data_IF_452084590719
#
_entry.id   IF_452084590719
#
_cell.length_a   1.000
_cell.length_b   1.000
_cell.length_c   1.000
_cell.angle_alpha   90.00
_cell.angle_beta   90.00
_cell.angle_gamma   90.00
#
_symmetry.space_group_name_H-M   'P 1'
#
loop_
_entity.id
_entity.type
_entity.pdbx_description
1 polymer ?
#
# COMPACT_ATOMS: atom_id res chain seq x y z
N UNK A 1 20.27 -98.63 -9.19
CA UNK A 1 20.25 -97.40 -9.94
C UNK A 1 22.06 -97.07 -10.12
N UNK A 2 22.12 -96.83 -11.53
CA UNK A 2 23.58 -96.50 -11.34
C UNK A 2 24.08 -95.06 -11.47
N UNK A 3 25.30 -94.93 -11.32
CA UNK A 3 26.09 -93.74 -10.97
C UNK A 3 25.56 -92.46 -12.44
N UNK A 4 25.47 -92.95 -13.74
CA UNK A 4 25.23 -92.33 -14.71
C UNK A 4 23.59 -91.74 -14.39
N UNK A 5 22.59 -92.77 -13.60
CA UNK A 5 21.17 -91.84 -13.50
C UNK A 5 21.36 -91.50 -12.67
N UNK A 6 21.68 -91.24 -11.61
CA UNK A 6 21.91 -90.62 -10.44
C UNK A 6 22.66 -88.68 -11.12
N UNK A 7 23.33 -88.83 -12.11
CA UNK A 7 24.38 -87.53 -12.59
C UNK A 7 23.16 -86.85 -13.71
N UNK A 8 22.22 -88.00 -14.24
CA UNK A 8 21.17 -86.97 -15.10
C UNK A 8 20.11 -86.41 -14.23
N UNK A 9 19.67 -87.09 -12.92
CA UNK A 9 18.59 -86.39 -11.99
C UNK A 9 19.11 -85.07 -11.52
N UNK A 10 20.41 -85.59 -10.74
CA UNK A 10 20.75 -83.96 -10.90
C UNK A 10 20.82 -82.94 -11.70
N UNK A 11 21.14 -83.03 -12.83
CA UNK A 11 22.06 -82.18 -13.92
C UNK A 11 20.29 -81.46 -14.10
N UNK A 12 19.12 -82.22 -14.18
CA UNK A 12 17.91 -81.97 -14.37
C UNK A 12 17.23 -80.85 -13.21
N UNK A 13 17.46 -81.43 -12.27
CA UNK A 13 16.68 -80.86 -11.14
C UNK A 13 17.90 -79.29 -11.38
N UNK A 14 18.96 -79.45 -11.30
CA UNK A 14 19.59 -78.45 -11.19
C UNK A 14 19.07 -77.34 -12.56
N UNK A 15 18.54 -77.65 -13.50
CA UNK A 15 18.51 -76.74 -14.75
C UNK A 15 16.90 -76.32 -14.86
N UNK A 16 15.63 -77.08 -13.71
CA UNK A 16 14.63 -76.79 -13.29
C UNK A 16 15.19 -75.68 -12.29
N UNK A 17 15.47 -75.71 -11.52
CA UNK A 17 15.48 -74.73 -10.67
C UNK A 17 16.18 -73.31 -10.98
N UNK A 18 17.66 -73.51 -11.67
CA UNK A 18 18.18 -72.22 -12.39
C UNK A 18 16.98 -71.60 -13.38
N UNK A 19 15.73 -72.10 -14.12
CA UNK A 19 15.17 -71.94 -14.87
C UNK A 19 13.57 -70.84 -13.81
N UNK A 20 13.72 -71.64 -12.77
CA UNK A 20 12.20 -71.39 -11.81
C UNK A 20 13.25 -69.85 -10.89
N UNK A 21 14.87 -69.67 -11.31
CA UNK A 21 15.36 -68.58 -9.81
C UNK A 21 15.11 -67.39 -11.30
N UNK A 22 15.65 -67.89 -12.65
CA UNK A 22 15.33 -66.73 -13.39
C UNK A 22 14.12 -66.18 -13.72
N UNK A 23 13.11 -67.38 -13.83
CA UNK A 23 11.42 -66.84 -14.27
C UNK A 23 11.34 -65.67 -13.05
N UNK A 24 11.61 -66.21 -11.48
CA UNK A 24 11.43 -65.33 -10.70
C UNK A 24 11.72 -64.23 -10.34
N UNK A 25 13.21 -64.02 -10.80
CA UNK A 25 13.60 -62.71 -11.02
C UNK A 25 13.24 -61.94 -12.42
N UNK A 26 12.72 -62.49 -13.28
CA UNK A 26 11.99 -61.82 -14.21
C UNK A 26 10.85 -61.27 -13.91
N UNK A 27 10.08 -61.70 -13.16
CA UNK A 27 8.96 -61.38 -12.94
C UNK A 27 9.26 -60.39 -11.53
N UNK A 28 10.04 -60.31 -10.20
CA UNK A 28 10.41 -59.53 -9.67
C UNK A 28 10.95 -58.33 -10.27
N UNK A 29 11.49 -58.44 -11.41
CA UNK A 29 12.10 -57.12 -12.24
C UNK A 29 10.98 -55.95 -12.90
N UNK A 30 10.00 -57.35 -13.23
CA UNK A 30 8.97 -56.55 -13.95
C UNK A 30 7.97 -56.03 -13.27
N UNK A 31 7.39 -56.41 -11.71
CA UNK A 31 6.91 -55.72 -10.57
C UNK A 31 7.78 -54.20 -10.38
N UNK A 32 9.11 -54.20 -9.85
CA UNK A 32 9.81 -53.17 -10.05
C UNK A 32 9.64 -51.96 -10.73
N UNK A 33 9.88 -52.38 -12.05
CA UNK A 33 9.64 -51.55 -13.33
C UNK A 33 8.17 -51.12 -13.48
N UNK A 34 7.15 -51.77 -13.13
CA UNK A 34 5.98 -51.34 -13.11
C UNK A 34 5.61 -50.37 -11.53
N UNK A 35 6.05 -50.96 -10.98
CA UNK A 35 6.02 -49.31 -9.56
C UNK A 35 6.40 -48.46 -9.47
N UNK A 36 7.66 -48.61 -10.22
CA UNK A 36 8.34 -47.29 -10.45
C UNK A 36 8.18 -46.37 -11.23
N UNK A 37 7.29 -47.00 -12.54
CA UNK A 37 6.55 -46.17 -13.38
C UNK A 37 5.39 -45.53 -12.58
N UNK A 38 4.52 -46.62 -12.24
CA UNK A 38 3.52 -46.08 -11.12
C UNK A 38 3.68 -44.91 -10.52
N UNK A 39 4.98 -45.04 -9.55
CA UNK A 39 5.23 -43.68 -8.85
C UNK A 39 5.92 -42.52 -9.46
N UNK A 40 6.48 -42.95 -10.79
CA UNK A 40 6.89 -41.66 -11.41
C UNK A 40 5.77 -41.08 -12.17
N UNK A 41 4.77 -41.83 -12.70
CA UNK A 41 3.55 -40.99 -13.21
C UNK A 41 2.80 -40.12 -11.69
N UNK A 42 2.76 -40.48 -10.36
CA UNK A 42 1.71 -40.33 -9.28
C UNK A 42 2.43 -39.24 -8.83
N UNK A 43 3.92 -38.67 -8.80
CA UNK A 43 4.63 -37.86 -8.61
C UNK A 43 4.68 -36.82 -9.63
N UNK A 44 4.89 -36.88 -10.97
CA UNK A 44 4.14 -36.28 -12.16
C UNK A 44 2.89 -35.43 -11.57
N UNK A 45 1.73 -36.40 -11.84
CA UNK A 45 0.47 -36.05 -11.87
C UNK A 45 0.28 -35.05 -10.24
N UNK A 46 1.23 -35.06 -9.60
CA UNK A 46 0.99 -34.45 -8.36
C UNK A 46 2.14 -33.02 -8.19
N UNK A 47 2.82 -32.95 -9.13
CA UNK A 47 3.98 -31.94 -9.51
C UNK A 47 3.07 -31.17 -9.98
N UNK A 48 2.32 -31.61 -11.23
CA UNK A 48 1.57 -30.59 -12.60
C UNK A 48 0.56 -30.05 -11.51
N UNK A 49 -0.50 -30.44 -10.58
CA UNK A 49 -2.00 -30.05 -9.88
C UNK A 49 -0.75 -29.19 -9.01
N UNK A 50 0.11 -29.30 -8.55
CA UNK A 50 0.64 -27.87 -7.38
C UNK A 50 1.40 -26.98 -8.27
N UNK A 51 1.87 -27.21 -9.55
CA UNK A 51 2.38 -26.38 -10.46
C UNK A 51 0.77 -25.52 -10.77
N UNK A 52 -0.21 -26.28 -10.96
CA UNK A 52 -1.76 -25.48 -11.72
C UNK A 52 -1.97 -24.26 -10.42
N UNK A 53 -1.96 -25.18 -9.35
CA UNK A 53 -2.59 -24.07 -8.28
C UNK A 53 -1.53 -23.13 -7.78
N UNK A 54 -0.55 -23.23 -7.93
CA UNK A 54 0.93 -22.58 -8.03
C UNK A 54 0.55 -21.24 -8.83
N UNK A 55 0.28 -21.55 -9.81
CA UNK A 55 0.27 -20.38 -11.06
C UNK A 55 -0.94 -19.55 -11.27
N UNK A 56 -2.02 -20.36 -10.59
CA UNK A 56 -3.27 -19.72 -10.28
C UNK A 56 -3.10 -19.00 -9.26
N UNK A 57 -2.63 -19.35 -7.99
CA UNK A 57 -2.33 -18.65 -6.55
C UNK A 57 -1.46 -17.13 -7.17
N UNK A 58 -0.40 -17.37 -7.59
CA UNK A 58 0.12 -15.84 -8.25
C UNK A 58 -0.29 -15.07 -9.16
N UNK A 59 -0.84 -15.80 -9.95
CA UNK A 59 -1.81 -14.51 -11.07
C UNK A 59 -2.74 -13.95 -10.09
N UNK A 60 -3.54 -14.09 -9.11
CA UNK A 60 -4.62 -13.59 -8.56
C UNK A 60 -3.99 -12.86 -7.45
N UNK A 61 -2.70 -13.04 -7.08
CA UNK A 61 -1.89 -12.48 -6.57
C UNK A 61 -1.59 -11.05 -6.90
N UNK A 62 -0.78 -11.45 -8.25
CA UNK A 62 -0.39 -10.41 -9.35
C UNK A 62 -1.59 -9.00 -9.52
N UNK A 63 -2.84 -10.01 -9.89
CA UNK A 63 -3.87 -8.99 -10.24
C UNK A 63 -4.85 -8.38 -9.20
N UNK A 64 -4.40 -8.64 -8.02
CA UNK A 64 -4.74 -8.09 -6.89
C UNK A 64 -3.47 -6.60 -6.61
N UNK A 65 -2.42 -7.23 -6.86
CA UNK A 65 -0.97 -5.93 -6.40
C UNK A 65 -1.56 -4.89 -7.34
N UNK A 66 -1.63 -5.42 -8.96
CA UNK A 66 -2.43 -4.21 -9.65
C UNK A 66 -3.76 -3.31 -9.30
N UNK A 67 -4.53 -3.68 -9.00
CA UNK A 67 -5.71 -2.98 -8.46
C UNK A 67 -5.49 -2.18 -7.41
N UNK A 68 -4.31 -2.71 -6.55
CA UNK A 68 -3.89 -1.96 -5.13
C UNK A 68 -3.41 -0.42 -5.85
N UNK A 69 -2.29 -0.89 -6.73
CA UNK A 69 -1.19 -0.13 -7.60
C UNK A 69 -1.99 1.20 -7.97
N UNK A 70 -3.18 0.48 -9.16
CA UNK A 70 -3.92 1.53 -9.96
C UNK A 70 -5.30 2.26 -8.58
N UNK A 71 -5.36 2.09 -7.55
CA UNK A 71 -6.06 2.53 -6.75
C UNK A 71 -5.50 3.59 -6.05
N UNK A 72 -3.79 3.09 -6.01
CA UNK A 72 -2.80 4.14 -4.91
C UNK A 72 -2.91 5.29 -6.66
N UNK A 73 -2.18 4.74 -6.80
CA UNK A 73 -2.05 6.17 -8.12
C UNK A 73 -3.39 6.99 -8.59
N UNK A 74 -4.78 6.31 -8.75
CA UNK A 74 -5.73 7.34 -8.67
C UNK A 74 -5.70 8.17 -7.36
N UNK A 75 -5.72 7.92 -6.35
CA UNK A 75 -5.40 8.22 -5.54
C UNK A 75 -4.79 9.70 -5.09
N UNK A 76 -3.62 9.09 -5.54
CA UNK A 76 -2.38 10.06 -5.26
C UNK A 76 -2.59 11.39 -6.39
N UNK A 77 -3.03 10.96 -7.62
CA UNK A 77 -3.34 12.02 -8.67
C UNK A 77 -4.43 13.37 -8.00
N UNK A 78 -5.66 12.17 -7.35
CA UNK A 78 -7.18 13.02 -6.75
C UNK A 78 -6.24 14.32 -5.86
N UNK A 79 -5.56 13.56 -4.72
CA UNK A 79 -4.94 14.10 -3.45
C UNK A 79 -3.93 15.48 -4.07
N UNK A 80 -3.10 14.87 -5.03
CA UNK A 80 -2.44 16.51 -5.76
C UNK A 80 -3.19 17.57 -6.33
N UNK A 81 -4.21 17.12 -6.98
CA UNK A 81 -4.94 18.33 -7.18
C UNK A 81 -5.75 19.38 -5.68
N UNK A 82 -6.00 18.53 -4.99
CA UNK A 82 -6.61 19.14 -3.78
C UNK A 82 -5.20 19.62 -3.11
N UNK A 83 -4.06 19.19 -3.17
CA UNK A 83 -3.24 19.98 -2.39
C UNK A 83 -2.61 21.36 -3.58
N UNK A 84 -2.71 21.21 -4.37
CA UNK A 84 -2.67 22.00 -5.65
C UNK A 84 -3.41 23.21 -5.67
N UNK A 85 -4.77 22.98 -5.17
CA UNK A 85 -6.06 23.95 -4.69
C UNK A 85 -5.49 24.64 -3.37
N UNK A 86 -5.00 23.88 -2.31
CA UNK A 86 -4.49 24.61 -1.24
C UNK A 86 -3.08 25.49 -1.85
N UNK A 87 -1.93 24.80 -2.17
CA UNK A 87 -1.48 26.26 -2.58
C UNK A 87 -1.73 27.53 -3.35
N UNK A 88 -2.46 27.15 -3.73
CA UNK A 88 -3.12 28.54 -5.29
C UNK A 88 -3.84 29.53 -3.73
N UNK A 89 -4.63 28.87 -3.19
CA UNK A 89 -5.30 29.35 -1.87
C UNK A 89 -4.77 30.15 -0.95
N UNK A 90 -2.84 29.50 -0.27
CA UNK A 90 -1.69 30.29 0.02
C UNK A 90 -1.56 31.21 -0.40
N UNK A 91 -1.12 31.19 -2.25
CA UNK A 91 -0.67 31.68 -2.76
C UNK A 91 -1.68 33.30 -3.03
N UNK A 92 -2.48 32.95 -2.81
CA UNK A 92 -4.05 34.64 -2.94
C UNK A 92 -3.51 34.81 -1.52
N UNK A 93 -3.71 34.32 -0.23
CA UNK A 93 -3.65 34.42 0.92
C UNK A 93 -2.27 35.94 1.05
N UNK A 94 -1.10 35.40 0.76
CA UNK A 94 -0.19 36.27 0.50
C UNK A 94 -0.62 37.42 0.04
N UNK A 95 -1.01 36.99 -0.91
CA UNK A 95 -0.99 38.61 -2.19
C UNK A 95 -2.84 38.98 -1.86
N UNK A 96 -3.21 39.02 -0.63
CA UNK A 96 -4.58 39.39 -0.80
C UNK A 96 -4.79 40.66 -0.40
N UNK A 97 -6.28 41.16 -0.90
CA UNK A 97 -6.22 42.37 -1.23
C UNK A 97 -6.55 43.11 0.59
N UNK A 98 -5.90 44.74 0.68
CA UNK A 98 -6.23 45.08 2.26
C UNK A 98 -8.10 44.84 2.81
N UNK A 99 -9.28 44.40 1.86
CA UNK A 99 -10.11 43.92 2.28
C UNK A 99 -10.53 43.12 2.75
N UNK A 100 -9.71 42.01 1.83
CA UNK A 100 -9.76 40.48 2.21
C UNK A 100 -8.61 40.38 3.53
N UNK A 101 -7.58 40.89 3.84
CA UNK A 101 -6.65 40.75 4.83
C UNK A 101 -7.83 41.96 6.45
N UNK A 102 -8.13 42.73 5.86
CA UNK A 102 -9.20 43.17 6.89
C UNK A 102 -10.06 41.97 7.25
N UNK A 103 -10.65 41.58 6.59
CA UNK A 103 -11.87 40.50 6.94
C UNK A 103 -11.07 39.09 7.46
N UNK A 104 -10.32 38.64 7.12
CA UNK A 104 -9.78 37.70 7.62
C UNK A 104 -9.21 37.91 9.38
N UNK A 105 -8.48 38.83 9.43
CA UNK A 105 -7.87 39.56 10.89
C UNK A 105 -9.31 39.76 11.73
N UNK A 106 -10.48 40.24 11.55
CA UNK A 106 -11.61 40.64 11.90
C UNK A 106 -11.86 39.19 12.43
N UNK A 107 -12.17 38.39 11.81
CA UNK A 107 -12.66 37.05 11.93
C UNK A 107 -12.15 36.04 12.58
N UNK A 108 -10.93 36.24 12.65
CA UNK A 108 -9.74 35.35 14.04
C UNK A 108 -9.87 35.95 15.12
N UNK A 109 -9.74 37.41 15.10
CA UNK A 109 -9.77 38.23 16.78
C UNK A 109 -11.14 37.92 17.54
N UNK A 110 -12.38 38.34 16.26
CA UNK A 110 -13.58 37.65 16.98
C UNK A 110 -13.62 36.23 17.86
N UNK A 111 -12.82 35.74 16.80
CA UNK A 111 -12.91 33.90 16.91
C UNK A 111 -11.97 33.38 18.52
N UNK A 112 -10.88 34.26 18.68
CA UNK A 112 -9.84 33.72 19.51
C UNK A 112 -9.21 35.13 20.30
N UNK A 113 -9.29 36.46 20.12
CA UNK A 113 -9.36 37.27 21.30
C UNK A 113 -10.42 38.05 22.19
N UNK A 114 -9.64 38.14 23.30
CA UNK A 114 -10.54 38.43 24.68
C UNK A 114 -10.30 39.66 25.21
N UNK A 115 -11.08 41.14 25.85
CA UNK A 115 -10.66 42.05 26.28
C UNK A 115 -9.60 42.35 27.00
N UNK A 116 -8.24 42.87 26.83
CA UNK A 116 -7.36 42.97 26.83
C UNK A 116 -6.45 42.54 26.46
N UNK A 117 -6.10 41.90 25.17
CA UNK A 117 -5.51 40.68 24.36
C UNK A 117 -4.88 41.76 23.98
N UNK A 118 -3.41 41.51 23.38
CA UNK A 118 -2.54 41.96 22.08
C UNK A 118 -2.55 41.40 21.19
N UNK A 119 -2.71 41.85 19.89
CA UNK A 119 -3.00 41.53 18.77
C UNK A 119 -1.53 42.23 17.68
N UNK A 120 -0.85 41.03 17.43
CA UNK A 120 0.37 41.14 17.04
C UNK A 120 -0.40 40.69 15.14
N UNK A 121 -0.02 41.60 13.89
CA UNK A 121 0.28 41.14 12.56
C UNK A 121 1.22 40.92 12.03
N UNK A 122 1.12 40.48 10.61
CA UNK A 122 2.13 40.67 10.10
C UNK A 122 2.52 42.09 9.37
N UNK A 123 3.78 42.64 8.89
CA UNK A 123 4.00 43.70 8.94
C UNK A 123 3.52 44.10 7.57
N UNK A 124 3.26 43.17 6.59
CA UNK A 124 2.77 43.51 5.13
C UNK A 124 1.15 43.52 4.94
N UNK A 125 0.80 43.16 6.11
CA UNK A 125 -0.77 43.39 6.43
C UNK A 125 -1.48 44.59 7.32
N UNK A 126 -0.13 45.60 7.74
CA UNK A 126 -0.61 46.79 8.68
C UNK A 126 -1.40 48.24 7.72
N UNK A 127 -0.96 47.77 6.69
CA UNK A 127 -1.81 48.72 5.90
C UNK A 127 -3.08 48.85 5.94
N UNK A 128 -3.83 47.64 5.37
CA UNK A 128 -5.01 46.96 5.65
C UNK A 128 -5.71 47.62 7.18
N UNK A 129 -5.05 47.74 8.18
CA UNK A 129 -6.07 47.78 8.98
C UNK A 129 -5.48 49.13 9.92
N UNK A 130 -6.10 50.04 9.66
CA UNK A 130 -5.44 51.18 10.15
C UNK A 130 -6.26 51.72 11.33
N UNK A 131 -7.30 51.17 11.81
CA UNK A 131 -8.03 51.01 13.06
C UNK A 131 -8.23 50.28 14.01
N UNK A 132 -7.65 49.23 14.05
CA UNK A 132 -6.98 48.45 14.66
C UNK A 132 -5.95 48.76 15.84
N UNK A 133 -5.96 48.64 16.91
CA UNK A 133 -5.45 48.78 18.03
C UNK A 133 -3.91 47.33 17.49
N UNK A 134 -3.67 47.33 16.53
CA UNK A 134 -2.49 45.84 15.90
C UNK A 134 -0.94 46.55 16.31
N UNK A 135 -0.26 46.01 16.77
CA UNK A 135 0.94 46.21 16.88
C UNK A 135 1.87 45.40 15.28
N UNK A 136 2.77 45.72 14.71
CA UNK A 136 3.28 45.26 13.58
C UNK A 136 4.61 44.37 14.34
N UNK A 137 4.60 42.92 14.00
CA UNK A 137 6.11 42.28 15.26
C UNK A 137 6.03 41.32 14.25
N UNK A 138 5.27 40.99 13.27
CA UNK A 138 5.68 39.37 12.73
C UNK A 138 5.78 39.36 11.35
N UNK A 139 6.50 38.27 10.93
CA UNK A 139 6.82 38.15 9.08
C UNK A 139 5.09 37.82 8.88
N UNK A 140 4.69 37.31 9.40
CA UNK A 140 3.77 36.16 8.76
C UNK A 140 2.48 36.68 9.79
N UNK A 141 0.97 36.51 8.68
CA UNK A 141 -0.50 35.85 10.12
C UNK A 141 -0.65 37.00 11.15
N UNK A 142 -1.19 36.56 12.09
CA UNK A 142 -1.78 36.78 13.62
C UNK A 142 -1.37 36.48 14.25
N UNK A 143 -0.80 37.27 15.35
CA UNK A 143 -0.75 35.92 17.10
C UNK A 143 -1.59 36.96 18.16
N UNK A 144 -2.54 36.23 18.73
CA UNK A 144 -3.02 37.02 19.88
C UNK A 144 -2.57 36.54 20.98
N UNK A 145 -2.13 37.16 22.39
CA UNK A 145 -0.91 37.28 23.13
C UNK A 145 -1.57 37.58 24.20
N UNK A 146 -1.39 37.71 25.54
CA UNK A 146 -1.81 38.20 26.93
C UNK A 146 -0.87 37.41 27.71
N UNK A 147 -1.05 37.32 29.29
CA UNK A 147 0.20 37.54 30.12
C UNK A 147 0.13 35.80 30.02
N UNK A 148 -1.02 34.62 29.87
CA UNK A 148 -1.42 33.49 30.44
C UNK A 148 -1.43 32.59 29.19
N UNK A 149 -1.66 33.00 27.79
CA UNK A 149 -0.91 32.29 26.03
C UNK A 149 -0.96 33.16 25.05
N UNK A 150 -0.21 32.47 24.08
CA UNK A 150 0.16 32.92 23.18
C UNK A 150 -0.80 31.97 21.98
N UNK A 151 -1.62 32.27 20.95
CA UNK A 151 -1.97 31.86 19.48
C UNK A 151 -1.72 32.33 18.67
N UNK A 152 -0.58 31.36 17.91
CA UNK A 152 -0.11 31.62 16.61
C UNK A 152 -0.95 31.42 15.42
N UNK A 153 -0.73 32.31 14.21
CA UNK A 153 -2.33 31.82 13.39
C UNK A 153 -1.77 31.92 11.64
N UNK A 154 -0.44 32.09 11.89
CA UNK A 154 0.53 32.04 10.35
C UNK A 154 -0.72 31.50 9.22
N UNK A 155 -0.38 31.83 7.83
CA UNK A 155 -1.36 31.65 7.02
C UNK A 155 -1.32 29.96 6.89
N UNK A 156 0.03 29.28 6.71
CA UNK A 156 -0.14 27.93 6.73
C UNK A 156 -1.10 27.44 7.92
N UNK A 157 -0.93 27.81 9.08
CA UNK A 157 -2.20 27.19 10.06
C UNK A 157 -3.65 27.69 10.10
N UNK A 158 -3.62 28.70 9.43
CA UNK A 158 -4.86 29.04 9.10
C UNK A 158 -5.21 28.11 7.93
N UNK A 159 -4.60 28.03 6.69
CA UNK A 159 -5.26 26.78 5.68
C UNK A 159 -5.41 25.71 6.62
N UNK A 160 -4.42 25.26 6.79
CA UNK A 160 -4.43 23.34 7.58
C UNK A 160 -5.58 23.50 8.74
N UNK A 161 -6.02 25.06 9.32
CA UNK A 161 -7.70 24.51 10.10
C UNK A 161 -8.82 24.53 9.07
N UNK A 162 -9.04 25.27 8.04
CA UNK A 162 -9.48 25.15 6.99
C UNK A 162 -9.59 23.71 6.06
N UNK A 163 -8.27 23.27 6.03
CA UNK A 163 -7.84 22.08 4.83
C UNK A 163 -8.53 20.73 5.27
N UNK A 164 -9.24 20.25 6.34
CA UNK A 164 -9.70 18.77 6.61
C UNK A 164 -10.84 18.94 6.23
N UNK A 165 -11.89 20.42 6.87
CA UNK A 165 -13.26 20.34 6.48
C UNK A 165 -13.85 20.66 5.21
N UNK A 166 -12.87 21.62 4.13
CA UNK A 166 -12.74 21.67 2.95
C UNK A 166 -12.23 21.00 2.32
N UNK A 167 -11.73 19.73 2.31
CA UNK A 167 -11.23 18.78 1.34
C UNK A 167 -12.41 18.33 0.61
N UNK A 168 -13.33 17.89 1.09
CA UNK A 168 -14.49 16.90 0.53
C UNK A 168 -15.07 18.00 -0.73
N UNK A 169 -15.35 19.07 -0.22
CA UNK A 169 -16.17 20.15 -0.92
C UNK A 169 -14.78 20.59 -2.18
N UNK A 170 -14.02 20.49 -1.92
CA UNK A 170 -12.96 21.02 -2.94
C UNK A 170 -12.75 19.64 -3.96
N UNK A 171 -12.69 18.43 -3.20
CA UNK A 171 -12.45 17.43 -4.21
C UNK A 171 -14.00 17.29 -4.90
N UNK A 172 -15.07 17.56 -4.90
CA UNK A 172 -16.26 17.50 -5.67
C UNK A 172 -16.31 18.49 -6.28
N UNK A 173 -15.75 19.75 -6.48
CA UNK A 173 -15.80 21.13 -7.07
C UNK A 173 -14.77 20.35 -8.37
N UNK A 174 -13.60 20.16 -8.03
CA UNK A 174 -12.52 19.81 -9.20
C UNK A 174 -12.95 18.39 -9.60
N UNK A 175 -13.74 17.40 -9.30
CA UNK A 175 -14.46 16.15 -10.01
C UNK A 175 -13.50 15.46 -9.82
N UNK A 176 -12.99 14.99 -8.49
CA UNK A 176 -12.02 13.72 -7.89
C UNK A 176 -12.21 13.24 -7.06
N UNK A 177 -13.74 13.59 -6.54
CA UNK A 177 -14.48 12.51 -5.61
C UNK A 177 -15.08 11.16 -6.23
#
# INVERSE_FOLDING_TARGET
>A
MTEQDLTKKILRNAKQHAQELVTTAEQRAAEQIADAQAQAEKRRATALAQGKANLAYRKEQQQRAYEVTRIKAEINTKQAWVTRAFDMAREKLIHADDHEIQVIVQAYSKKYAQAGDKILIAQNWAHALPDLPVTTAIDSGIIIENETYRIELDIDSILAELKDPLTPTVAEILGVL
#
